data_IF_580651234628
#
_entry.id   IF_580651234628
#
_cell.length_a   1.000
_cell.length_b   1.000
_cell.length_c   1.000
_cell.angle_alpha   90.00
_cell.angle_beta   90.00
_cell.angle_gamma   90.00
#
_symmetry.space_group_name_H-M   'P 1'
#
loop_
_entity.id
_entity.type
_entity.pdbx_description
1 polymer ?
#
# COMPACT_ATOMS: atom_id res chain seq x y z
N UNK A 1 -2.62 -12.67 17.17
CA UNK A 1 -1.90 -11.92 16.01
C UNK A 1 -0.62 -12.78 15.99
N UNK A 2 0.13 -13.05 15.44
CA UNK A 2 1.26 -13.63 15.02
C UNK A 2 1.90 -12.73 14.88
N UNK A 3 2.71 -12.22 15.88
CA UNK A 3 3.71 -11.36 16.00
C UNK A 3 5.36 -12.05 15.72
N UNK A 4 5.89 -11.50 14.61
CA UNK A 4 7.26 -12.07 14.53
C UNK A 4 7.52 -10.44 14.67
N UNK A 5 8.85 -10.07 15.18
CA UNK A 5 9.10 -8.93 16.01
C UNK A 5 9.06 -8.02 15.05
N UNK A 6 9.61 -8.10 13.86
CA UNK A 6 9.54 -7.36 12.99
C UNK A 6 8.92 -7.32 10.99
N UNK A 7 7.42 -7.82 11.44
CA UNK A 7 6.37 -8.18 10.68
C UNK A 7 5.00 -8.31 11.53
N UNK A 8 4.02 -7.26 10.87
CA UNK A 8 2.48 -7.30 11.40
C UNK A 8 1.47 -7.69 10.78
N UNK A 9 0.83 -8.38 10.58
CA UNK A 9 -0.34 -8.41 9.96
C UNK A 9 -1.50 -7.69 9.85
N UNK A 10 -1.98 -6.81 8.70
CA UNK A 10 -3.01 -6.19 8.80
C UNK A 10 -4.51 -6.69 8.61
N UNK A 11 -5.43 -6.74 9.10
CA UNK A 11 -6.34 -7.58 8.90
C UNK A 11 -7.60 -6.31 8.21
N UNK A 12 -7.87 -6.71 7.14
CA UNK A 12 -9.24 -5.95 6.34
C UNK A 12 -10.12 -5.33 6.96
N UNK A 13 -9.82 -3.77 7.88
CA UNK A 13 -11.65 -3.57 7.71
C UNK A 13 -12.05 -2.55 7.02
N UNK A 14 -12.97 -2.15 7.87
CA UNK A 14 -14.26 -1.39 7.04
C UNK A 14 -13.28 -0.03 6.41
N UNK A 15 -12.67 0.66 7.16
CA UNK A 15 -11.42 1.52 7.03
C UNK A 15 -10.89 1.12 5.76
N UNK A 16 -10.35 0.15 5.48
CA UNK A 16 -9.10 -0.10 4.64
C UNK A 16 -10.08 -0.43 3.38
N UNK A 17 -11.42 -1.05 3.38
CA UNK A 17 -12.31 -1.41 2.37
C UNK A 17 -12.76 -0.41 1.81
N UNK A 18 -13.10 0.93 2.29
CA UNK A 18 -13.64 1.90 1.71
C UNK A 18 -12.74 2.45 0.97
N UNK A 19 -11.29 2.82 1.20
CA UNK A 19 -10.09 3.68 0.93
C UNK A 19 -9.50 2.44 -0.65
N UNK A 20 -9.61 1.14 -0.27
CA UNK A 20 -9.62 0.02 -1.38
C UNK A 20 -10.34 0.30 -2.50
N UNK A 21 -11.92 0.46 -1.95
CA UNK A 21 -12.96 1.00 -3.32
C UNK A 21 -12.96 2.03 -3.73
N UNK A 22 -12.60 3.41 -3.69
CA UNK A 22 -11.77 4.96 -3.72
C UNK A 22 -10.60 4.38 -4.69
N UNK A 23 -9.60 3.89 -4.46
CA UNK A 23 -8.36 3.41 -5.46
C UNK A 23 -8.75 2.90 -6.67
N UNK A 24 -9.59 1.49 -6.23
CA UNK A 24 -10.27 0.80 -7.65
C UNK A 24 -10.85 1.65 -8.51
N UNK A 25 -12.16 2.69 -8.04
CA UNK A 25 -13.08 3.65 -8.99
C UNK A 25 -11.84 4.53 -9.43
N UNK A 26 -11.08 5.09 -8.79
CA UNK A 26 -9.87 6.19 -9.00
C UNK A 26 -8.97 5.66 -10.35
N UNK A 27 -8.07 4.61 -9.99
CA UNK A 27 -6.95 4.23 -10.67
C UNK A 27 -6.68 2.88 -11.27
N UNK A 28 -8.11 2.31 -11.23
CA UNK A 28 -8.58 1.12 -11.87
C UNK A 28 -7.51 -0.05 -11.49
N UNK A 29 -7.46 -0.10 -10.53
CA UNK A 29 -6.25 -1.42 -9.35
C UNK A 29 -7.08 -2.88 -9.69
N UNK A 30 -6.13 -3.70 -9.42
CA UNK A 30 -6.75 -5.03 -9.02
C UNK A 30 -7.45 -4.72 -7.70
N UNK A 31 -8.16 -5.78 -6.95
CA UNK A 31 -8.66 -5.85 -5.50
C UNK A 31 -7.32 -5.78 -4.53
N UNK A 32 -6.34 -6.85 -4.63
CA UNK A 32 -5.17 -7.23 -4.06
C UNK A 32 -4.56 -5.66 -4.15
N UNK A 33 -4.37 -4.93 -5.37
CA UNK A 33 -3.20 -3.78 -5.28
C UNK A 33 -3.75 -2.89 -4.55
N UNK A 34 -5.02 -2.83 -4.48
CA UNK A 34 -6.04 -1.62 -4.08
C UNK A 34 -6.12 -1.82 -2.52
N UNK A 35 -6.10 -2.91 -1.56
CA UNK A 35 -6.23 -3.49 -0.78
C UNK A 35 -4.27 -2.97 0.02
N UNK A 36 -3.43 -3.42 -0.68
CA UNK A 36 -2.43 -3.47 -0.04
C UNK A 36 -2.00 -2.07 0.36
N UNK A 37 -2.56 -1.06 -0.93
CA UNK A 37 -2.08 0.66 -1.06
C UNK A 37 -3.31 1.06 -0.05
N UNK A 38 -4.49 0.97 0.42
CA UNK A 38 -5.05 1.17 1.55
C UNK A 38 -4.52 1.05 2.81
N UNK A 39 -4.56 -0.22 2.83
CA UNK A 39 -3.51 -0.59 4.20
C UNK A 39 -2.15 0.25 4.88
N UNK A 40 -1.24 0.59 3.45
CA UNK A 40 -0.43 1.21 3.54
C UNK A 40 -0.93 2.78 4.33
N UNK A 41 -2.08 3.45 3.17
CA UNK A 41 -2.84 4.88 3.61
C UNK A 41 -3.25 4.62 5.00
N UNK A 42 -3.90 3.74 5.20
CA UNK A 42 -4.63 3.82 6.57
C UNK A 42 -3.76 3.74 8.06
N UNK A 43 -2.62 3.06 7.98
CA UNK A 43 -1.51 2.58 8.67
C UNK A 43 -0.42 4.27 8.90
N UNK A 44 -0.65 4.78 8.31
CA UNK A 44 0.15 6.08 7.54
C UNK A 44 2.00 5.48 7.64
N UNK A 45 2.00 4.51 6.74
CA UNK A 45 3.32 3.93 6.43
C UNK A 45 4.67 5.46 5.97
N UNK A 46 5.73 5.16 6.79
CA UNK A 46 6.79 5.87 6.02
C UNK A 46 6.76 5.43 4.76
N UNK A 47 6.85 4.65 4.26
CA UNK A 47 7.12 3.97 3.17
C UNK A 47 6.36 2.67 2.20
N UNK A 48 6.21 2.53 1.25
CA UNK A 48 5.83 1.91 0.36
C UNK A 48 6.54 0.62 -0.55
N UNK A 49 7.06 -0.10 0.19
CA UNK A 49 7.69 -1.06 -0.61
C UNK A 49 7.14 -1.75 -2.10
N UNK A 50 7.55 -1.55 -3.59
CA UNK A 50 6.89 -2.58 -4.72
C UNK A 50 7.74 -2.31 -6.07
N UNK A 51 7.84 -3.05 -6.70
CA UNK A 51 8.26 -3.23 -8.10
C UNK A 51 7.59 -2.93 -8.93
N UNK A 52 5.86 -2.50 -8.39
CA UNK A 52 5.07 -2.12 -9.55
C UNK A 52 5.19 -0.51 -10.02
N UNK A 53 5.57 0.28 -10.73
CA UNK A 53 5.66 1.10 -11.79
C UNK A 53 4.55 2.43 -11.03
N UNK A 54 3.41 1.23 -11.50
CA UNK A 54 1.95 1.70 -11.51
C UNK A 54 1.67 2.10 -10.04
N UNK A 55 1.54 1.11 -8.82
CA UNK A 55 1.89 1.56 -7.95
C UNK A 55 3.00 2.76 -7.52
N UNK A 56 4.06 2.92 -7.05
CA UNK A 56 5.01 4.18 -7.34
C UNK A 56 4.10 5.23 -7.44
N UNK A 57 3.94 5.35 -9.02
CA UNK A 57 2.82 6.68 -9.36
C UNK A 57 1.73 7.21 -8.33
N UNK A 58 0.98 5.46 -8.53
CA UNK A 58 0.16 6.20 -7.74
C UNK A 58 -0.08 6.70 -5.86
N UNK A 59 1.20 6.11 -5.69
CA UNK A 59 1.37 5.81 -3.83
C UNK A 59 1.78 7.40 -3.91
N UNK A 60 2.40 8.12 -4.71
CA UNK A 60 2.95 9.11 -4.84
C UNK A 60 1.49 10.83 -4.98
N UNK A 61 0.62 9.95 -5.74
CA UNK A 61 -0.86 11.08 -5.96
C UNK A 61 -1.94 10.65 -4.12
N UNK A 62 -1.29 9.95 -3.38
CA UNK A 62 -2.01 9.44 -2.63
C UNK A 62 -0.90 9.93 -1.09
N UNK A 63 -0.27 10.51 -1.78
CA UNK A 63 1.08 11.27 -1.01
C UNK A 63 1.32 10.54 0.11
N UNK A 64 1.88 9.09 -0.06
CA UNK A 64 2.64 8.18 -0.28
C UNK A 64 3.91 7.99 -0.38
N UNK A 65 5.05 7.85 -0.03
CA UNK A 65 6.59 7.50 -0.35
C UNK A 65 6.53 6.19 -0.70
N UNK A 66 7.34 5.99 -2.08
CA UNK A 66 7.33 4.30 -2.54
C UNK A 66 8.60 4.46 -3.03
N UNK A 67 9.16 3.20 -2.19
CA UNK A 67 10.38 2.38 -2.99
C UNK A 67 10.51 1.47 -3.80
N UNK A 68 11.32 1.41 -4.97
CA UNK A 68 11.54 0.59 -5.72
C UNK A 68 12.43 -0.41 -5.09
N UNK A 69 12.59 -1.79 -5.48
CA UNK A 69 13.67 -2.58 -4.26
C UNK A 69 14.52 -2.38 -5.30
N UNK A 70 14.98 -2.34 -6.93
CA UNK A 70 15.92 -1.98 -7.10
C UNK A 70 16.65 -0.37 -7.18
N UNK A 71 16.00 0.60 -6.01
CA UNK A 71 16.26 1.66 -6.18
C UNK A 71 17.03 1.73 -4.33
N UNK A 72 16.86 0.43 -3.87
CA UNK A 72 17.81 0.07 -2.95
C UNK A 72 19.18 -0.23 -3.12
N UNK A 73 19.92 0.42 -2.45
CA UNK A 73 21.61 0.24 -2.64
C UNK A 73 21.65 -0.63 -1.40
N UNK A 74 22.77 -1.39 -1.77
CA UNK A 74 23.77 -2.91 -0.83
C UNK A 74 24.60 -1.82 0.19
#
# INVERSE_FOLDING_TARGET
MGINNNLSIIDVDYKIADIASRLRANYNFKTPDAIILATGISMNVDYFITNDIKLKNVCSKENIEAIIIEDIED
#
